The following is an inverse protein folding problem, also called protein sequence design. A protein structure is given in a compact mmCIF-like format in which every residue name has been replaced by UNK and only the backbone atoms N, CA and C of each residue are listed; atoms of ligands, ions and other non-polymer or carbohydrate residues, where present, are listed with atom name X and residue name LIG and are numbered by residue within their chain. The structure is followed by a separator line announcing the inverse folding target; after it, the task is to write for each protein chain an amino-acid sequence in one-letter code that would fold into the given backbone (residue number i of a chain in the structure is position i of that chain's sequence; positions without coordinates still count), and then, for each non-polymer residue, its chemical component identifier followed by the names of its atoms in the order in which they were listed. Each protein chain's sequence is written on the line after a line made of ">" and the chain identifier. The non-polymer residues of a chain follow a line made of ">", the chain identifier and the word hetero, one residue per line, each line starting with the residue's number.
data_IF_897931055303
#
_entry.id   IF_897931055303
#
_cell.length_a   1.000
_cell.length_b   1.000
_cell.length_c   1.000
_cell.angle_alpha   90.00
_cell.angle_beta   90.00
_cell.angle_gamma   90.00
#
_symmetry.space_group_name_H-M   'P 1'
#
loop_
_entity.id
_entity.type
_entity.pdbx_description
1 polymer ?
#
# COMPACT_ATOMS: atom_id res chain seq x y z
N UNK A 1 29.44 13.36 -13.75
CA UNK A 1 28.19 12.29 -14.24
C UNK A 1 27.02 13.31 -14.36
N UNK A 2 26.11 13.04 -14.87
CA UNK A 2 25.03 14.10 -15.43
C UNK A 2 24.02 12.66 -13.98
N UNK A 3 23.52 13.78 -13.31
CA UNK A 3 22.45 13.41 -12.58
C UNK A 3 21.44 13.50 -12.80
N UNK A 4 20.71 13.98 -13.97
CA UNK A 4 19.56 13.91 -14.81
C UNK A 4 18.93 12.64 -14.59
N UNK A 5 19.77 11.26 -14.39
CA UNK A 5 19.03 9.96 -14.34
C UNK A 5 18.87 9.66 -13.09
N UNK A 6 19.00 10.37 -11.68
CA UNK A 6 18.77 9.89 -10.37
C UNK A 6 17.80 11.00 -9.81
N UNK A 7 17.45 11.94 -10.68
CA UNK A 7 16.56 13.07 -10.21
C UNK A 7 15.55 12.79 -10.59
N UNK A 8 14.16 12.94 -10.97
CA UNK A 8 13.09 13.08 -11.25
C UNK A 8 13.26 14.32 -12.62
N UNK A 9 12.26 13.77 -13.68
CA UNK A 9 12.21 15.13 -14.65
C UNK A 9 10.85 15.97 -14.47
N UNK A 10 11.04 17.30 -14.39
CA UNK A 10 10.05 17.86 -14.49
C UNK A 10 9.01 17.48 -14.96
N UNK A 11 8.80 17.33 -16.62
CA UNK A 11 7.74 16.23 -16.52
C UNK A 11 7.27 14.83 -16.40
N UNK A 12 7.87 13.95 -15.73
CA UNK A 12 8.00 13.03 -15.02
C UNK A 12 6.87 12.66 -14.42
N UNK A 13 5.83 11.63 -14.67
CA UNK A 13 4.63 11.14 -13.98
C UNK A 13 4.90 9.85 -13.68
N UNK A 14 4.21 9.62 -11.92
CA UNK A 14 4.32 7.80 -12.02
C UNK A 14 4.13 7.27 -12.81
N UNK A 15 4.68 6.10 -12.32
CA UNK A 15 4.77 5.12 -13.62
C UNK A 15 4.94 5.44 -15.33
N UNK A 16 5.69 6.37 -15.47
CA UNK A 16 5.72 7.11 -16.71
C UNK A 16 7.25 5.69 -17.16
N UNK A 17 8.57 5.72 -16.26
CA UNK A 17 9.56 4.68 -16.56
C UNK A 17 9.07 3.65 -15.28
N UNK A 18 9.05 2.48 -15.72
CA UNK A 18 9.67 1.12 -14.68
C UNK A 18 10.86 0.73 -14.39
N UNK A 19 11.19 1.48 -12.87
CA UNK A 19 12.30 1.18 -12.04
C UNK A 19 12.80 -0.17 -12.37
N UNK A 20 14.18 -0.24 -12.31
CA UNK A 20 14.97 -1.61 -12.55
C UNK A 20 15.54 -1.89 -11.37
N UNK A 21 15.16 -3.36 -11.19
CA UNK A 21 15.42 -3.79 -9.86
C UNK A 21 14.97 -3.04 -8.86
N UNK A 22 14.11 -2.68 -8.40
CA UNK A 22 13.20 -1.95 -7.58
C UNK A 22 13.67 -0.36 -7.52
N UNK A 23 14.74 0.22 -8.13
CA UNK A 23 15.00 1.57 -8.05
C UNK A 23 15.56 1.94 -6.42
N UNK A 24 15.33 2.77 -6.41
CA UNK A 24 15.68 3.64 -5.11
C UNK A 24 14.70 2.96 -4.18
N UNK A 25 13.16 2.39 -4.50
CA UNK A 25 12.52 1.42 -3.63
C UNK A 25 13.96 0.21 -2.64
N UNK A 26 14.96 0.28 -3.02
CA UNK A 26 15.80 -0.56 -2.43
C UNK A 26 16.43 -0.46 -1.22
N UNK A 27 16.52 1.30 -0.87
CA UNK A 27 17.45 1.67 0.27
C UNK A 27 16.25 1.72 1.83
N UNK A 28 14.97 0.69 1.59
CA UNK A 28 14.02 0.36 2.59
C UNK A 28 14.71 -1.30 3.05
N UNK A 29 15.26 -1.17 3.50
CA UNK A 29 15.84 -2.69 4.12
C UNK A 29 14.65 -3.87 4.87
N UNK A 30 13.96 -3.24 5.31
CA UNK A 30 12.79 -4.23 6.14
C UNK A 30 11.36 -3.00 5.69
N UNK A 31 10.24 -3.58 4.87
CA UNK A 31 9.20 -3.18 4.43
C UNK A 31 7.54 -4.23 5.16
N UNK A 32 6.71 -3.41 5.36
CA UNK A 32 5.64 -4.19 5.63
C UNK A 32 4.45 -3.84 4.70
N UNK A 33 4.24 -5.00 4.16
CA UNK A 33 2.63 -4.68 3.45
C UNK A 33 1.40 -5.08 4.07
N UNK A 34 0.45 -4.17 4.25
CA UNK A 34 -0.61 -4.15 4.62
C UNK A 34 -1.75 -4.51 3.72
N UNK A 35 -2.69 -5.78 3.69
CA UNK A 35 -3.79 -5.20 2.60
C UNK A 35 -4.91 -6.86 2.77
N UNK A 36 -5.44 -6.59 1.80
CA UNK A 36 -6.12 -7.73 2.06
C UNK A 36 -5.49 -9.35 0.64
N UNK A 37 -6.56 -9.77 0.02
CA UNK A 37 -6.28 -10.93 -0.79
C UNK A 37 -5.46 -10.74 -1.70
N UNK A 38 -5.08 -9.64 -2.39
CA UNK A 38 -4.59 -9.29 -3.78
C UNK A 38 -3.09 -8.49 -3.12
N UNK A 39 -2.81 -8.44 -1.50
CA UNK A 39 -1.58 -7.99 -1.20
C UNK A 39 -0.84 -9.51 -0.76
N UNK A 40 -1.81 -10.33 0.25
CA UNK A 40 -1.29 -11.75 0.43
C UNK A 40 -0.70 -12.97 -0.75
N UNK A 41 -1.37 -12.68 -1.45
CA UNK A 41 -0.56 -13.17 -2.90
C UNK A 41 -2.05 -14.43 -3.16
N UNK A 42 -3.34 -14.31 -2.77
CA UNK A 42 -4.46 -15.19 -2.79
C UNK A 42 -4.48 -15.59 -4.65
N UNK A 43 -4.58 -16.80 -4.85
CA UNK A 43 -4.93 -17.45 -5.93
C UNK A 43 -6.28 -17.89 -6.27
N UNK A 44 -6.84 -17.86 -7.04
CA UNK A 44 -8.62 -18.53 -6.99
C UNK A 44 -8.30 -19.83 -8.08
N UNK A 45 -9.17 -20.84 -7.64
CA UNK A 45 -9.47 -21.82 -8.53
C UNK A 45 -10.97 -22.10 -8.51
N UNK A 46 -10.69 -22.77 -10.02
CA UNK A 46 -12.49 -23.28 -9.79
C UNK A 46 -12.46 -24.46 -10.68
N UNK A 47 -12.83 -25.55 -9.68
CA UNK A 47 -12.82 -27.14 -9.92
C UNK A 47 -14.03 -27.67 -9.55
N UNK A 48 -14.82 -28.60 -10.54
CA UNK A 48 -15.89 -29.08 -10.71
C UNK A 48 -17.25 -28.36 -9.84
N UNK A 49 -17.14 -27.29 -10.62
CA UNK A 49 -18.32 -26.13 -9.47
C UNK A 49 -17.95 -25.34 -8.16
N UNK A 50 -16.68 -25.91 -7.70
CA UNK A 50 -16.26 -25.29 -6.45
C UNK A 50 -15.14 -24.17 -6.45
N UNK A 51 -15.47 -22.98 -6.08
CA UNK A 51 -14.37 -22.18 -6.18
C UNK A 51 -13.40 -22.37 -4.74
N UNK A 52 -12.38 -22.54 -5.12
CA UNK A 52 -11.13 -22.04 -3.71
C UNK A 52 -10.07 -21.01 -3.99
N UNK A 53 -10.04 -20.79 -2.94
CA UNK A 53 -8.93 -19.88 -2.51
C UNK A 53 -7.44 -20.14 -1.59
N UNK A 54 -6.71 -20.03 -2.09
CA UNK A 54 -5.35 -20.50 -2.14
C UNK A 54 -4.05 -19.38 -1.78
N UNK A 55 -3.17 -19.16 -0.88
CA UNK A 55 -2.56 -17.89 -0.58
C UNK A 55 -1.39 -18.54 -1.28
N UNK A 56 -0.87 -17.96 -1.94
CA UNK A 56 0.57 -18.02 -2.42
C UNK A 56 2.01 -16.98 -1.98
N UNK A 57 1.63 -16.87 -0.75
CA UNK A 57 2.79 -15.61 -0.04
C UNK A 57 3.88 -15.52 -1.46
N UNK A 58 4.57 -16.28 -1.71
CA UNK A 58 5.80 -16.66 -2.77
C UNK A 58 5.35 -16.04 -3.96
N UNK A 59 4.30 -15.64 -4.82
CA UNK A 59 3.78 -14.94 -5.43
C UNK A 59 3.04 -13.24 -5.15
N UNK A 60 3.14 -13.25 -4.20
CA UNK A 60 2.57 -12.21 -3.94
C UNK A 60 3.37 -10.95 -4.46
N UNK A 61 3.14 -9.76 -4.43
CA UNK A 61 3.59 -8.57 -5.09
C UNK A 61 4.47 -7.96 -4.02
N UNK A 62 4.49 -8.11 -2.99
CA UNK A 62 5.12 -7.91 -1.85
C UNK A 62 6.55 -8.73 -1.99
N UNK A 63 6.14 -10.04 -1.89
CA UNK A 63 7.91 -11.12 -2.32
C UNK A 63 8.25 -11.14 -4.07
N UNK A 64 7.39 -10.32 -4.61
CA UNK A 64 8.18 -9.98 -5.95
C UNK A 64 9.19 -8.32 -5.56
N UNK A 65 8.98 -7.69 -5.02
CA UNK A 65 9.36 -6.50 -4.69
C UNK A 65 10.25 -7.00 -3.29
N UNK A 66 10.60 -8.15 -2.88
CA UNK A 66 11.69 -8.61 -1.94
C UNK A 66 12.74 -9.17 -2.79
N UNK A 67 12.17 -9.74 -4.43
CA UNK A 67 13.29 -10.30 -5.00
C UNK A 67 14.54 -9.36 -5.70
N UNK A 68 13.66 -7.91 -6.10
CA UNK A 68 13.86 -6.88 -6.65
C UNK A 68 15.20 -6.04 -5.73
N UNK A 69 14.37 -5.72 -4.89
CA UNK A 69 15.30 -5.19 -3.87
C UNK A 69 16.24 -5.62 -3.25
N UNK A 70 15.75 -6.68 -2.46
CA UNK A 70 16.56 -7.35 -1.51
C UNK A 70 16.41 -6.78 -0.12
N UNK A 71 15.09 -6.70 0.04
CA UNK A 71 14.55 -6.25 1.18
C UNK A 71 13.68 -7.60 1.67
N UNK A 72 13.98 -7.41 3.16
CA UNK A 72 12.74 -7.98 3.98
C UNK A 72 11.63 -7.88 3.85
N UNK A 73 10.32 -8.25 2.97
CA UNK A 73 9.13 -7.56 3.22
C UNK A 73 8.40 -8.77 3.61
N UNK A 74 7.64 -8.18 4.63
CA UNK A 74 6.53 -8.85 5.73
C UNK A 74 5.32 -8.62 5.18
N UNK A 75 4.27 -9.68 5.07
CA UNK A 75 2.91 -10.08 4.89
C UNK A 75 2.27 -9.58 6.38
N UNK A 76 1.79 -8.05 6.22
CA UNK A 76 0.66 -8.50 7.33
C UNK A 76 -0.88 -8.11 6.92
N UNK A 77 -1.26 -9.04 5.41
CA UNK A 77 -2.11 -9.05 4.67
C UNK A 77 -3.15 -10.50 4.93
N UNK A 78 -4.42 -10.63 4.45
CA UNK A 78 -5.29 -11.81 4.75
C UNK A 78 -6.38 -11.43 3.75
N UNK A 79 -6.71 -12.72 3.18
CA UNK A 79 -7.65 -12.49 2.01
C UNK A 79 -8.96 -12.11 2.99
N UNK A 80 -9.85 -11.45 2.02
CA UNK A 80 -11.20 -10.63 2.54
C UNK A 80 -10.95 -9.57 3.84
N UNK A 81 -9.12 -9.25 4.11
CA UNK A 81 -9.59 -8.32 5.02
C UNK A 81 -10.21 -6.55 4.73
N UNK A 82 -10.68 -6.05 5.61
CA UNK A 82 -11.45 -4.64 5.81
C UNK A 82 -10.54 -3.92 6.97
N UNK A 83 -10.39 -2.76 6.71
CA UNK A 83 -9.70 -2.06 7.61
C UNK A 83 -10.34 -1.98 9.15
N UNK A 84 -11.64 -2.01 9.40
CA UNK A 84 -12.33 -2.50 10.42
C UNK A 84 -12.26 -3.98 11.32
N UNK A 85 -11.38 -4.86 10.69
CA UNK A 85 -10.80 -6.08 11.16
C UNK A 85 -9.45 -5.87 11.33
N UNK A 86 -8.71 -5.36 10.77
CA UNK A 86 -7.43 -5.12 10.58
C UNK A 86 -6.89 -5.32 11.97
N UNK A 87 -7.27 -4.85 13.16
CA UNK A 87 -6.58 -4.97 14.21
C UNK A 87 -7.34 -5.95 15.00
N UNK A 88 -8.41 -6.77 14.41
CA UNK A 88 -8.53 -8.17 15.07
C UNK A 88 -7.30 -9.24 14.46
N UNK A 89 -7.04 -8.97 13.31
CA UNK A 89 -5.92 -10.25 13.01
C UNK A 89 -4.69 -10.05 13.75
N UNK A 90 -4.21 -8.50 13.28
CA UNK A 90 -2.84 -8.00 14.19
C UNK A 90 -2.85 -8.33 15.47
N UNK A 91 -3.43 -8.11 16.29
CA UNK A 91 -3.52 -9.33 17.65
C UNK A 91 -3.17 -10.15 17.85
N UNK A 92 -3.85 -11.33 16.78
CA UNK A 92 -4.21 -12.70 16.61
C UNK A 92 -2.70 -13.41 15.95
N UNK A 93 -2.18 -12.31 15.22
CA UNK A 93 -0.98 -12.49 14.92
C UNK A 93 0.38 -11.88 15.64
N UNK A 94 0.04 -11.39 16.44
CA UNK A 94 0.91 -10.39 16.92
C UNK A 94 1.71 -9.08 16.14
N UNK A 95 1.36 -8.80 15.53
CA UNK A 95 1.83 -7.73 14.53
C UNK A 95 2.04 -6.13 15.19
N UNK A 96 2.33 -5.86 16.17
CA UNK A 96 2.54 -4.92 16.90
C UNK A 96 3.90 -5.42 17.84
N UNK A 97 4.53 -6.73 17.51
CA UNK A 97 6.12 -7.13 18.15
C UNK A 97 7.16 -6.32 17.51
N UNK A 98 8.33 -6.29 17.91
CA UNK A 98 9.58 -5.35 17.53
C UNK A 98 9.73 -5.99 16.63
N UNK A 99 9.48 -7.22 16.10
CA UNK A 99 9.92 -7.64 14.67
C UNK A 99 9.09 -7.51 13.68
N UNK A 100 7.87 -6.16 13.87
CA UNK A 100 7.09 -5.61 12.76
C UNK A 100 7.37 -4.30 12.68
N UNK A 101 8.92 -3.44 13.33
CA UNK A 101 9.24 -2.36 13.26
C UNK A 101 9.79 -2.73 11.72
N UNK A 102 9.08 -1.51 10.80
CA UNK A 102 9.63 -1.65 9.18
C UNK A 102 9.98 0.29 9.30
N UNK A 103 11.05 0.34 8.27
CA UNK A 103 11.45 1.23 7.32
C UNK A 103 10.51 2.19 6.48
N UNK A 104 9.73 1.53 6.07
CA UNK A 104 8.62 1.30 5.18
C UNK A 104 7.51 0.38 5.82
N UNK A 105 6.10 0.90 5.45
CA UNK A 105 4.44 0.22 5.25
C UNK A 105 3.78 0.95 3.97
N UNK A 106 3.55 -0.05 3.41
CA UNK A 106 2.50 -0.14 1.86
C UNK A 106 1.47 -0.39 2.90
N UNK A 107 0.50 0.07 2.92
CA UNK A 107 -1.10 -0.06 3.08
C UNK A 107 -1.77 0.38 1.96
N UNK A 108 -2.50 -0.58 1.45
CA UNK A 108 -3.32 -1.55 0.12
C UNK A 108 -4.61 -1.69 0.30
N UNK A 109 -4.98 -1.62 1.56
CA UNK A 109 -6.63 -1.69 2.31
C UNK A 109 -7.72 -0.80 1.43
N UNK A 110 -9.29 -1.61 1.43
CA UNK A 110 -10.32 -0.47 0.32
C UNK A 110 -10.88 -1.36 0.18
N UNK A 111 -10.47 -2.61 -0.91
CA UNK A 111 -11.18 -3.24 -1.89
C UNK A 111 -12.36 -4.17 -1.25
N UNK A 112 -12.01 -5.08 -0.07
CA UNK A 112 -13.21 -5.24 0.44
C UNK A 112 -14.25 -4.13 1.76
N UNK A 113 -13.38 -2.89 1.44
CA UNK A 113 -14.02 -1.97 2.56
C UNK A 113 -15.43 -1.44 1.83
N UNK A 114 -14.93 -1.22 0.11
CA UNK A 114 -16.19 -1.16 -0.99
C UNK A 114 -17.11 -1.30 -0.84
N UNK A 115 -16.94 -3.04 -0.93
CA UNK A 115 -18.51 -3.68 -1.04
C UNK A 115 -19.18 -3.28 0.32
N UNK A 116 -19.03 -3.18 2.24
CA UNK A 116 -19.56 -2.82 2.70
C UNK A 116 -20.13 -1.04 2.63
N UNK A 117 -19.18 -0.71 1.89
CA UNK A 117 -19.71 0.73 1.49
C UNK A 117 -20.61 0.52 0.12
N UNK A 118 -21.12 -0.02 -0.84
CA UNK A 118 -22.11 -0.29 -1.78
C UNK A 118 -23.10 -0.89 -0.51
N UNK A 119 -23.20 -1.50 -0.08
CA UNK A 119 -23.75 -2.55 0.79
C UNK A 119 -24.91 -1.96 2.27
N UNK A 120 -24.10 -0.83 2.43
CA UNK A 120 -24.63 0.12 3.89
C UNK A 120 -24.00 -0.61 5.10
N UNK A 121 -23.51 -1.80 4.76
CA UNK A 121 -23.37 -2.09 6.23
C UNK A 121 -22.14 -1.37 6.75
N UNK A 122 -20.91 -0.65 5.70
CA UNK A 122 -20.06 0.12 6.44
C UNK A 122 -19.79 1.10 5.60
N UNK A 123 -19.36 2.56 6.79
CA UNK A 123 -19.13 4.31 6.61
C UNK A 123 -17.70 3.99 6.13
N UNK A 124 -17.69 4.94 4.80
CA UNK A 124 -16.58 5.71 3.91
C UNK A 124 -15.62 6.49 5.35
N UNK A 125 -16.51 7.44 6.20
CA UNK A 125 -16.79 8.62 6.93
C UNK A 125 -15.79 9.32 6.17
N UNK A 126 -14.81 10.48 6.88
CA UNK A 126 -14.04 11.43 6.91
C UNK A 126 -13.22 11.56 8.07
N UNK A 127 -11.95 13.13 7.31
CA UNK A 127 -11.43 13.47 8.11
C UNK A 127 -11.96 13.82 10.04
N UNK A 128 -13.20 14.14 10.03
CA UNK A 128 -13.81 14.31 11.01
C UNK A 128 -14.03 13.38 11.76
N UNK A 129 -13.73 12.33 11.38
CA UNK A 129 -14.17 11.04 12.45
C UNK A 129 -12.64 10.62 13.31
N UNK A 130 -11.08 11.65 12.87
CA UNK A 130 -10.48 10.97 13.18
C UNK A 130 -10.12 11.83 14.91
N UNK A 131 -9.40 11.71 15.45
CA UNK A 131 -8.45 11.98 16.69
C UNK A 131 -7.45 11.69 17.05
N UNK A 132 -6.39 12.51 16.45
CA UNK A 132 -4.74 12.42 15.67
C UNK A 132 -4.11 12.75 17.28
N UNK A 133 -5.07 13.16 18.78
CA UNK A 133 -3.85 12.89 20.32
C UNK A 133 -4.96 11.65 20.45
N UNK A 134 -5.47 11.07 20.01
CA UNK A 134 -6.12 9.54 20.90
C UNK A 134 -6.90 9.06 19.83
N UNK A 135 -6.08 7.99 18.74
CA UNK A 135 -6.52 7.36 17.93
C UNK A 135 -7.69 6.39 18.45
N UNK A 136 -7.60 5.74 19.80
CA UNK A 136 -8.49 5.44 20.31
C UNK A 136 -10.57 5.98 20.37
N UNK A 137 -10.28 7.12 20.08
CA UNK A 137 -11.56 7.76 19.76
C UNK A 137 -12.16 7.92 18.43
N UNK A 138 -10.95 7.65 17.62
CA UNK A 138 -11.89 7.37 16.19
C UNK A 138 -12.99 6.88 16.03
N UNK A 139 -13.81 7.52 15.16
CA UNK A 139 -15.46 6.88 14.94
C UNK A 139 -15.08 5.15 14.21
N UNK A 140 -15.81 4.67 14.43
CA UNK A 140 -15.96 3.38 13.63
C UNK A 140 -16.26 3.38 11.80
N UNK A 141 -15.12 4.17 11.23
CA UNK A 141 -15.65 4.16 9.99
C UNK A 141 -14.39 3.90 9.67
N UNK A 142 -14.06 3.63 7.83
CA UNK A 142 -13.15 3.30 7.15
C UNK A 142 -11.84 4.39 7.19
N UNK A 143 -11.93 5.82 7.40
CA UNK A 143 -11.52 7.24 7.81
C UNK A 143 -10.84 6.65 9.33
N UNK A 144 -11.52 5.99 9.79
CA UNK A 144 -11.16 5.88 11.46
C UNK A 144 -10.51 4.83 11.72
N UNK A 145 -10.87 3.54 11.29
CA UNK A 145 -9.53 2.69 10.86
C UNK A 145 -8.68 2.81 10.77
N UNK A 146 -8.84 3.45 9.46
CA UNK A 146 -7.36 3.33 8.56
C UNK A 146 -6.31 4.51 9.13
N UNK A 147 -6.55 5.67 9.70
CA UNK A 147 -5.67 6.53 10.53
C UNK A 147 -5.33 5.94 11.87
N UNK A 148 -6.05 5.45 12.21
CA UNK A 148 -5.44 4.51 13.49
C UNK A 148 -4.55 2.90 13.38
N UNK A 149 -4.43 2.60 12.19
CA UNK A 149 -3.56 1.59 11.70
C UNK A 149 -2.04 2.51 11.16
N UNK A 150 -2.23 3.41 10.80
CA UNK A 150 -1.38 4.45 10.17
C UNK A 150 -0.35 5.02 11.76
N UNK A 151 -1.30 5.69 12.74
CA UNK A 151 -0.34 5.94 13.73
C UNK A 151 0.09 5.21 14.80
N UNK A 152 -0.58 3.82 14.65
CA UNK A 152 -0.27 2.66 15.35
C UNK A 152 1.12 2.29 15.08
N UNK A 153 1.32 2.04 13.51
CA UNK A 153 2.52 2.01 13.59
C UNK A 153 3.70 3.47 13.24
N UNK A 154 3.17 4.78 13.09
CA UNK A 154 3.89 5.47 13.95
C UNK A 154 4.24 5.51 14.81
N UNK A 155 3.73 5.61 15.60
CA UNK A 155 4.09 5.11 17.17
C UNK A 155 5.36 3.88 17.55
N UNK A 156 5.21 2.88 16.52
CA UNK A 156 6.20 1.80 16.97
C UNK A 156 7.18 2.02 16.02
N UNK A 157 7.68 3.03 15.03
CA UNK A 157 8.67 3.40 14.24
C UNK A 157 8.22 4.88 13.88
N UNK A 158 8.59 5.87 14.67
CA UNK A 158 8.66 7.33 14.70
C UNK A 158 8.83 7.79 13.13
N UNK A 159 10.16 7.37 12.76
CA UNK A 159 10.45 7.76 11.53
C UNK A 159 10.36 7.01 10.56
N UNK A 160 9.65 6.14 10.64
CA UNK A 160 9.43 4.98 9.12
C UNK A 160 8.62 5.74 7.71
N UNK A 161 8.56 5.44 6.60
CA UNK A 161 7.76 6.11 5.41
C UNK A 161 6.42 5.40 5.51
N UNK A 162 5.52 5.97 5.34
CA UNK A 162 4.11 5.09 4.73
C UNK A 162 3.63 5.57 3.17
N UNK A 163 3.38 4.12 3.03
CA UNK A 163 2.62 4.21 1.24
C UNK A 163 1.36 3.99 0.82
N UNK A 164 0.39 4.71 0.90
CA UNK A 164 -0.70 4.80 0.67
C UNK A 164 -1.55 4.80 -0.37
N UNK A 165 -2.07 3.47 -1.05
CA UNK A 165 -2.32 3.17 -1.49
C UNK A 165 -3.63 3.15 -2.64
N UNK A 166 -3.96 4.08 -3.73
CA UNK A 166 -5.48 3.60 -4.11
C UNK A 166 -5.86 2.50 -4.66
N UNK A 167 -7.15 2.65 -4.85
CA UNK A 167 -7.70 1.49 -5.68
C UNK A 167 -7.87 1.82 -7.29
N UNK A 168 -7.07 0.72 -8.29
CA UNK A 168 -6.77 1.49 -9.47
C UNK A 168 -8.30 1.21 -9.91
N UNK A 169 -8.58 1.85 -11.27
CA UNK A 169 -10.13 1.94 -12.26
C UNK A 169 -10.28 1.24 -12.98
N UNK A 170 -11.25 0.65 -12.66
CA UNK A 170 -12.27 -0.85 -13.55
C UNK A 170 -13.58 -0.40 -14.53
N UNK A 171 -13.62 -1.54 -15.30
CA UNK A 171 -14.96 -0.54 -16.26
C UNK A 171 -16.03 -1.82 -15.96
N UNK A 172 -16.03 -2.88 -14.43
CA UNK A 172 -16.79 -3.41 -14.42
C UNK A 172 -18.00 -3.67 -13.63
N UNK A 173 -18.13 -2.74 -12.75
CA UNK A 173 -18.76 -1.95 -11.73
C UNK A 173 -19.05 -0.36 -11.35
N UNK A 174 -19.80 0.25 -11.98
CA UNK A 174 -20.22 1.57 -11.92
C UNK A 174 -19.81 2.46 -10.36
N UNK A 175 -20.62 1.28 -9.62
CA UNK A 175 -21.05 1.98 -8.08
C UNK A 175 -19.10 1.81 -7.69
N UNK A 176 -18.95 0.85 -7.91
CA UNK A 176 -17.41 0.39 -7.05
C UNK A 176 -16.56 1.81 -7.90
N UNK A 177 -16.70 1.80 -9.27
CA UNK A 177 -15.97 3.13 -9.74
C UNK A 177 -16.40 4.27 -9.02
N UNK A 178 -17.65 4.61 -8.40
CA UNK A 178 -17.84 5.98 -7.79
C UNK A 178 -17.31 5.94 -6.70
N UNK A 179 -17.23 4.68 -5.69
CA UNK A 179 -16.80 4.89 -4.24
C UNK A 179 -15.33 4.50 -4.18
N UNK A 180 -14.37 3.94 -5.50
CA UNK A 180 -13.14 4.24 -5.83
C UNK A 180 -12.71 5.85 -5.50
N UNK A 181 -13.49 6.73 -6.56
CA UNK A 181 -13.06 8.11 -6.51
C UNK A 181 -12.91 8.44 -5.03
N UNK A 182 -13.95 8.29 -4.25
CA UNK A 182 -14.20 8.98 -2.98
C UNK A 182 -13.20 7.94 -2.22
N UNK A 183 -12.62 7.17 -2.36
CA UNK A 183 -11.33 6.16 -1.17
C UNK A 183 -10.32 7.07 -1.72
N UNK A 184 -10.00 6.96 -2.85
CA UNK A 184 -8.56 7.58 -3.40
C UNK A 184 -8.63 9.11 -2.65
N UNK A 185 -9.73 9.87 -3.06
CA UNK A 185 -9.80 11.09 -2.34
C UNK A 185 -9.85 11.39 -0.78
N UNK A 186 -9.92 9.87 0.56
CA UNK A 186 -9.86 10.22 1.47
C UNK A 186 -8.36 10.12 1.27
N UNK A 187 -7.85 8.80 1.04
CA UNK A 187 -6.59 8.23 1.20
C UNK A 187 -5.92 9.72 0.97
N UNK A 188 -5.50 10.77 -0.27
CA UNK A 188 -4.59 12.23 -0.05
C UNK A 188 -5.29 12.71 1.33
N UNK A 189 -6.30 12.90 1.49
CA UNK A 189 -6.68 13.33 3.13
C UNK A 189 -6.07 13.36 3.92
N UNK A 190 -6.09 11.67 4.42
CA UNK A 190 -5.22 11.18 5.03
C UNK A 190 -3.71 11.03 5.22
N UNK A 191 -3.26 11.03 3.70
CA UNK A 191 -1.76 11.42 3.71
C UNK A 191 -1.39 13.27 3.78
N UNK A 192 -2.05 13.69 4.17
CA UNK A 192 -1.68 15.12 4.31
C UNK A 192 -1.92 15.48 6.02
N UNK A 193 -2.55 14.27 6.76
CA UNK A 193 -2.77 14.72 7.99
C UNK A 193 -1.90 14.11 8.70
N UNK A 194 -1.30 13.07 8.37
CA UNK A 194 0.15 12.31 8.94
C UNK A 194 1.63 12.64 8.03
N UNK A 195 2.62 12.73 9.39
CA UNK A 195 4.00 12.98 8.61
C UNK A 195 4.49 12.11 8.39
N UNK A 196 5.39 11.84 7.24
CA UNK A 196 6.14 10.65 6.24
C UNK A 196 5.16 9.92 5.63
N UNK A 197 3.87 10.22 5.09
CA UNK A 197 2.80 9.74 4.54
C UNK A 197 3.09 9.94 2.76
N UNK A 198 2.83 8.99 1.81
CA UNK A 198 2.72 9.43 0.54
C UNK A 198 1.73 8.50 -0.20
N UNK A 199 1.11 9.13 -0.88
CA UNK A 199 -0.23 8.13 -1.84
C UNK A 199 0.89 7.78 -3.23
N UNK A 200 0.21 6.40 -3.39
CA UNK A 200 0.64 5.64 -4.61
C UNK A 200 -0.96 5.30 -5.30
N UNK A 201 -0.62 6.60 -6.61
CA UNK A 201 -2.20 7.20 -6.85
C UNK A 201 -2.35 5.81 -7.79
N UNK A 202 -2.98 4.38 -7.55
CA UNK A 202 -2.89 3.91 -8.80
C UNK A 202 -3.90 4.09 -9.50
N UNK A 203 -4.97 4.83 -8.86
CA UNK A 203 -6.38 5.14 -10.02
C UNK A 203 -6.03 6.35 -11.12
N UNK A 204 -5.21 7.22 -10.38
CA UNK A 204 -4.69 8.07 -11.59
C UNK A 204 -3.91 7.45 -12.44
N UNK A 205 -2.43 6.89 -12.05
CA UNK A 205 -1.75 6.20 -12.72
C UNK A 205 -1.28 5.02 -13.02
N UNK A 206 -1.90 3.92 -12.58
CA UNK A 206 -2.01 2.28 -13.46
C UNK A 206 -3.19 2.78 -14.34
N UNK A 207 -2.74 1.00 -15.12
CA UNK A 207 -3.55 0.89 -15.99
C UNK A 207 -4.87 1.06 -15.68
N UNK A 208 -6.10 0.89 -16.44
CA UNK A 208 -7.69 0.43 -16.39
C UNK A 208 -7.31 -0.76 -16.40
N UNK A 209 -7.87 -1.95 -15.11
CA UNK A 209 -8.32 -3.10 -15.54
C UNK A 209 -10.01 -3.10 -15.94
N UNK A 210 -9.57 -3.32 -17.25
CA UNK A 210 -10.58 -3.54 -18.53
C UNK A 210 -11.10 -5.24 -18.93
N UNK A 211 -11.31 -5.47 -19.81
CA UNK A 211 -11.40 -6.64 -19.85
C UNK A 211 -10.27 -7.53 -20.40
N UNK A 212 -9.38 -6.69 -21.22
CA UNK A 212 -8.04 -7.38 -21.71
C UNK A 212 -7.09 -7.48 -20.27
N UNK A 213 -7.06 -6.16 -19.53
CA UNK A 213 -6.26 -6.37 -18.33
C UNK A 213 -6.93 -7.48 -17.04
N UNK A 214 -7.90 -7.75 -17.33
CA UNK A 214 -8.38 -9.09 -16.50
C UNK A 214 -8.21 -10.39 -17.43
N UNK A 215 -8.38 -10.45 -18.58
CA UNK A 215 -7.81 -11.80 -19.38
C UNK A 215 -6.34 -11.90 -19.21
N UNK A 216 -5.60 -11.09 -19.32
CA UNK A 216 -4.27 -11.47 -18.80
C UNK A 216 -3.44 -11.56 -17.19
N UNK A 217 -4.13 -10.61 -16.55
CA UNK A 217 -3.64 -10.50 -15.36
C UNK A 217 -4.17 -11.07 -14.09
N UNK A 218 -5.70 -11.53 -14.55
CA UNK A 218 -6.71 -12.27 -13.64
C UNK A 218 -6.76 -13.70 -13.86
N UNK A 219 -7.17 -14.31 -12.68
CA UNK A 219 -7.59 -15.90 -12.60
C UNK A 219 -9.07 -15.60 -11.50
N UNK A 220 -9.98 -14.94 -12.48
CA UNK A 220 -11.28 -14.76 -11.99
C UNK A 220 -11.36 -13.68 -11.26
N UNK A 221 -11.62 -13.28 -9.39
CA UNK A 221 -11.35 -12.56 -8.57
C UNK A 221 -10.20 -11.77 -8.47
N UNK A 222 -9.21 -12.97 -8.19
CA UNK A 222 -8.15 -12.90 -8.24
C UNK A 222 -6.75 -13.02 -9.03
N UNK A 223 -5.39 -11.94 -8.52
CA UNK A 223 -4.74 -11.97 -10.06
C UNK A 223 -4.06 -13.40 -9.88
N UNK A 224 -3.09 -13.24 -11.26
CA UNK A 224 -2.08 -14.29 -11.66
C UNK A 224 -0.75 -13.91 -11.41
N UNK A 225 -0.24 -14.69 -11.53
CA UNK A 225 1.09 -14.60 -11.14
C UNK A 225 2.05 -13.38 -11.87
N UNK A 226 1.60 -13.02 -13.13
CA UNK A 226 1.76 -11.85 -13.79
C UNK A 226 1.24 -10.42 -13.59
N UNK A 227 -0.14 -11.06 -12.43
CA UNK A 227 -0.81 -9.66 -12.54
C UNK A 227 -0.10 -9.31 -10.90
N UNK A 228 0.57 -10.23 -10.20
CA UNK A 228 1.31 -9.55 -8.93
C UNK A 228 2.20 -9.31 -9.11
N UNK A 229 3.35 -9.44 -10.21
CA UNK A 229 4.59 -9.01 -10.99
C UNK A 229 4.07 -8.01 -11.38
N UNK A 230 3.07 -7.67 -11.83
CA UNK A 230 3.28 -6.31 -12.21
C UNK A 230 2.71 -5.61 -11.88
N UNK A 231 2.05 -5.83 -10.65
CA UNK A 231 1.73 -5.25 -9.31
C UNK A 231 3.34 -4.23 -8.51
N UNK A 232 3.86 -5.37 -8.48
CA UNK A 232 5.57 -5.18 -7.70
C UNK A 232 6.08 -4.10 -8.70
N UNK A 233 5.65 -4.31 -9.86
CA UNK A 233 6.87 -3.33 -10.45
C UNK A 233 6.25 -1.69 -10.58
N UNK A 234 4.83 -1.69 -10.78
CA UNK A 234 4.12 -0.66 -10.35
C UNK A 234 4.35 0.10 -9.39
N UNK A 235 4.40 -0.70 -8.09
CA UNK A 235 4.35 -0.60 -6.98
C UNK A 235 6.01 0.36 -6.30
N UNK A 236 6.98 -0.52 -6.95
CA UNK A 236 8.50 0.16 -6.90
C UNK A 236 8.86 0.97 -7.31
N UNK A 237 8.50 1.05 -8.40
CA UNK A 237 8.60 2.44 -9.49
C UNK A 237 8.02 3.71 -9.37
N UNK A 238 6.66 3.33 -8.47
CA UNK A 238 6.34 4.92 -8.01
C UNK A 238 6.79 5.28 -6.93
N UNK A 239 7.26 4.31 -5.75
CA UNK A 239 8.02 4.30 -4.96
C UNK A 239 9.22 4.93 -5.19
N UNK A 240 9.89 4.63 -6.22
CA UNK A 240 10.86 5.26 -7.01
C UNK A 240 10.77 6.36 -7.10
N UNK A 241 9.72 7.31 -7.90
CA UNK A 241 9.73 8.18 -8.35
C UNK A 241 8.98 9.46 -6.62
N UNK A 242 8.55 8.81 -6.17
CA UNK A 242 8.31 9.84 -5.06
C UNK A 242 10.06 9.81 -4.35
N UNK A 243 10.77 8.93 -3.94
CA UNK A 243 12.09 9.04 -3.52
C UNK A 243 12.87 10.14 -4.53
N UNK A 244 12.76 10.06 -5.61
CA UNK A 244 13.77 11.13 -6.93
C UNK A 244 13.13 12.69 -6.52
N UNK A 245 12.13 12.41 -6.38
CA UNK A 245 10.95 13.87 -6.39
C UNK A 245 11.08 14.49 -4.94
N UNK A 246 11.42 13.69 -4.21
CA UNK A 246 11.74 14.11 -2.04
C UNK A 246 12.92 13.72 -1.98
N UNK A 247 14.10 13.55 -2.76
CA UNK A 247 15.12 12.88 -1.61
C UNK A 247 15.47 13.55 -0.31
N UNK A 248 15.63 14.50 0.09
CA UNK A 248 15.46 15.42 1.32
C UNK A 248 14.80 14.40 2.23
N UNK A 249 13.55 13.64 1.80
CA UNK A 249 12.41 13.40 2.78
C UNK A 249 13.33 11.75 3.56
N UNK A 250 14.18 11.51 2.61
CA UNK A 250 14.69 10.22 2.40
C UNK A 250 16.03 9.94 2.79
N UNK A 251 16.61 11.07 2.90
CA UNK A 251 18.42 11.48 3.26
C UNK A 251 18.80 10.38 4.70
N UNK A 252 17.79 10.16 5.44
CA UNK A 252 17.96 9.66 6.79
C UNK A 252 17.44 8.07 7.13
N UNK A 253 17.28 7.73 5.65
CA UNK A 253 16.20 6.19 5.84
C UNK A 253 16.93 5.04 6.72
N UNK A 254 18.48 5.39 6.12
CA UNK A 254 19.26 4.53 6.66
C UNK A 254 19.34 4.26 8.25
N UNK A 255 19.33 5.56 8.95
CA UNK A 255 18.84 5.52 10.89
C UNK A 255 17.67 5.14 11.20
N UNK A 256 16.85 5.09 10.46
CA UNK A 256 15.85 4.28 10.63
C UNK A 256 15.75 2.96 11.72
N UNK A 257 15.21 2.95 12.98
CA UNK A 257 15.14 2.04 13.58
C UNK A 257 16.56 1.98 14.33
N UNK A 258 17.17 3.01 14.59
CA UNK A 258 18.28 3.48 15.21
C UNK A 258 18.33 4.37 16.12
N UNK A 259 19.23 4.43 17.24
CA UNK A 259 19.16 6.12 18.04
C UNK A 259 20.32 6.95 17.00
N UNK A 260 20.78 6.44 15.83
CA UNK A 260 21.60 7.86 15.02
C UNK A 260 20.57 8.87 14.65
N UNK A 261 21.17 9.95 14.32
CA UNK A 261 20.68 10.50 12.93
C UNK A 261 21.64 11.66 12.68
N UNK A 262 21.56 12.71 11.73
CA UNK A 262 22.38 13.28 11.58
C UNK A 262 21.76 14.87 11.88
N UNK A 263 22.01 15.44 12.94
CA UNK A 263 21.61 16.76 13.23
C UNK A 263 22.04 17.91 12.60
N UNK A 264 23.31 17.82 11.68
CA UNK A 264 23.68 18.95 10.85
C UNK A 264 23.05 18.90 9.05
N UNK A 265 22.19 17.70 9.17
CA UNK A 265 21.29 17.46 7.73
C UNK A 265 20.42 18.76 7.49
N UNK A 266 20.84 19.68 6.76
CA UNK A 266 19.67 20.57 6.57
C UNK A 266 19.53 21.16 5.26
N UNK A 267 18.29 20.68 4.74
CA UNK A 267 17.72 20.90 3.57
C UNK A 267 16.45 21.51 3.04
#
# INVERSE_FOLDING_TARGET
>A
MDLSKFTANKNEKPLDNMAVNGGFCGIFRKIACIGDSLSSGEFESFENGNRGYHDHYDYSWGQFLARDTGSEVLNLSRGGLRSSTFFDMAREQSFFEDKYKCRAYIIALGVNDITGFIDGDFELGSTADIDLADCAKNKPTFAGYYAKIIAKYQEMQPKAKFFLMTIPRHTKDAAREEWGDKHAKLIYELADMFVNCYVLDFRKYAPVYDEEFYRNFFLAGHMNAAGYRLTALMVESYIDYIIRNNPEDFAQIGFVGTPYHNSEFKW
#
